data_IF_026842482127
#
_entry.id   IF_026842482127
#
_cell.length_a   1.000
_cell.length_b   1.000
_cell.length_c   1.000
_cell.angle_alpha   90.00
_cell.angle_beta   90.00
_cell.angle_gamma   90.00
#
_symmetry.space_group_name_H-M   'P 1'
#
loop_
_entity.id
_entity.type
_entity.pdbx_description
1 polymer ?
#
# COMPACT_ATOMS: atom_id res chain seq x y z
N UNK A 1 31.52 22.46 17.38
CA UNK A 1 30.40 21.29 17.33
C UNK A 1 29.40 20.87 19.27
N UNK A 2 28.45 20.83 18.78
CA UNK A 2 27.19 21.11 20.07
C UNK A 2 27.10 19.71 20.13
N UNK A 3 27.61 18.57 21.68
CA UNK A 3 27.29 17.74 21.47
C UNK A 3 25.56 16.66 22.03
N UNK A 4 24.79 18.03 22.31
CA UNK A 4 23.72 17.76 22.63
C UNK A 4 22.96 17.43 21.31
N UNK A 5 23.64 17.90 20.10
CA UNK A 5 22.60 18.64 19.07
C UNK A 5 22.46 16.77 18.64
N UNK A 6 21.51 16.65 19.03
CA UNK A 6 21.07 15.37 18.07
C UNK A 6 20.73 15.62 16.54
N UNK A 7 21.30 14.97 15.73
CA UNK A 7 21.50 14.95 14.08
C UNK A 7 20.23 13.85 13.70
N UNK A 8 19.19 14.86 14.05
CA UNK A 8 17.83 14.45 13.45
C UNK A 8 17.76 14.47 11.57
N UNK A 9 17.94 13.01 11.06
CA UNK A 9 17.73 13.25 9.72
C UNK A 9 16.02 13.18 9.86
N UNK A 10 16.20 14.11 8.85
CA UNK A 10 14.02 14.07 8.44
C UNK A 10 13.62 13.11 7.58
N UNK A 11 12.75 12.85 7.84
CA UNK A 11 11.68 11.47 6.45
C UNK A 11 11.95 12.34 5.50
N UNK A 12 12.08 13.62 5.06
CA UNK A 12 12.21 13.89 4.12
C UNK A 12 13.24 14.22 3.34
N UNK A 13 14.61 14.16 4.19
CA UNK A 13 15.85 13.64 3.13
C UNK A 13 16.31 12.73 2.46
N UNK A 14 15.10 11.82 3.05
CA UNK A 14 15.37 10.44 2.57
C UNK A 14 15.23 10.22 0.89
N UNK A 15 16.11 9.55 0.42
CA UNK A 15 15.23 8.99 -0.96
C UNK A 15 14.33 8.41 -1.27
N UNK A 16 13.39 8.67 -2.39
CA UNK A 16 12.14 8.36 -2.60
C UNK A 16 12.27 6.63 -2.59
N UNK A 17 13.22 5.89 -3.11
CA UNK A 17 13.42 4.79 -2.92
C UNK A 17 13.02 3.75 -1.58
N UNK A 18 14.13 4.56 -0.60
CA UNK A 18 13.37 4.53 0.80
C UNK A 18 13.20 4.32 1.24
N UNK A 19 11.69 5.49 0.88
CA UNK A 19 10.25 6.23 1.34
C UNK A 19 9.86 4.93 0.80
N UNK A 20 9.71 4.33 -0.40
CA UNK A 20 8.68 3.34 -1.25
C UNK A 20 9.17 2.54 -0.46
N UNK A 21 9.95 1.82 0.17
CA UNK A 21 10.07 0.41 1.16
C UNK A 21 9.80 0.31 2.15
N UNK A 22 9.89 1.41 2.87
CA UNK A 22 9.24 1.97 4.23
C UNK A 22 7.82 1.42 4.08
N UNK A 23 6.73 2.44 3.02
CA UNK A 23 5.54 2.28 2.90
C UNK A 23 5.26 0.83 2.56
N UNK A 24 6.21 -0.25 1.09
CA UNK A 24 5.76 -1.39 1.06
C UNK A 24 6.18 -2.47 2.26
N UNK A 25 6.76 -2.13 3.11
CA UNK A 25 6.94 -3.16 4.48
C UNK A 25 5.78 -2.99 5.56
N UNK A 26 5.51 -1.76 5.21
CA UNK A 26 4.07 -0.89 6.18
C UNK A 26 2.63 -1.72 5.46
N UNK A 27 2.65 -1.69 4.44
CA UNK A 27 1.50 -2.26 3.74
C UNK A 27 1.58 -3.66 3.45
N UNK A 28 2.55 -4.29 3.26
CA UNK A 28 2.60 -5.96 3.47
C UNK A 28 1.95 -6.33 4.38
N UNK A 29 2.37 -5.73 5.80
CA UNK A 29 1.68 -6.46 7.28
C UNK A 29 0.23 -6.19 7.07
N UNK A 30 -0.20 -4.51 7.09
CA UNK A 30 -1.46 -3.90 7.66
C UNK A 30 -2.12 -3.36 6.25
N UNK A 31 -3.12 -3.48 5.81
CA UNK A 31 -3.93 -2.56 4.94
C UNK A 31 -4.43 -1.39 5.37
N UNK A 32 -4.57 -0.81 6.31
CA UNK A 32 -4.88 -0.14 7.00
C UNK A 32 -3.81 0.74 7.15
N UNK A 33 -3.01 0.51 7.81
CA UNK A 33 -1.34 1.55 8.20
C UNK A 33 -1.16 1.94 7.01
N UNK A 34 -1.13 1.06 6.01
CA UNK A 34 -0.81 1.97 4.30
C UNK A 34 -1.62 2.88 4.13
N UNK A 35 -2.90 3.56 4.44
CA UNK A 35 -3.44 4.23 3.86
C UNK A 35 -2.94 5.49 5.09
N UNK A 36 -2.68 5.28 6.18
CA UNK A 36 -2.54 5.98 7.14
C UNK A 36 -1.46 6.67 7.09
N UNK A 37 -0.49 5.92 6.55
CA UNK A 37 1.16 6.06 5.70
C UNK A 37 1.26 7.33 4.82
N UNK A 38 0.38 6.66 3.74
CA UNK A 38 0.42 7.53 2.18
C UNK A 38 -0.09 9.51 3.04
N UNK A 39 -1.61 8.73 3.81
CA UNK A 39 -1.90 9.98 3.80
C UNK A 39 -1.45 11.27 5.09
N UNK A 40 -0.36 10.54 5.75
CA UNK A 40 0.19 11.30 6.90
C UNK A 40 0.96 12.54 6.11
N UNK A 41 1.99 12.03 4.93
CA UNK A 41 2.72 13.63 4.41
C UNK A 41 3.14 13.23 2.89
N UNK A 42 3.25 14.27 2.04
CA UNK A 42 3.00 13.90 0.87
C UNK A 42 4.63 13.40 0.19
N UNK A 43 5.40 13.25 1.12
CA UNK A 43 6.81 12.58 0.98
C UNK A 43 6.66 10.66 0.80
N UNK A 44 5.83 10.85 1.81
CA UNK A 44 4.63 9.07 2.11
C UNK A 44 3.95 8.83 0.62
N UNK A 45 3.07 10.04 0.49
CA UNK A 45 2.52 10.09 -0.24
C UNK A 45 2.79 9.62 -1.81
N UNK A 46 4.14 9.89 -2.12
CA UNK A 46 4.48 9.99 -3.30
C UNK A 46 4.58 8.69 -3.45
N UNK A 47 5.62 7.40 -2.75
CA UNK A 47 4.87 6.23 -2.94
C UNK A 47 3.87 5.50 -3.02
N UNK A 48 2.69 6.12 -3.18
CA UNK A 48 1.74 5.66 -3.34
C UNK A 48 1.30 4.63 -4.80
N UNK A 49 2.13 4.70 -5.30
CA UNK A 49 1.99 4.50 -6.90
C UNK A 49 3.48 3.54 -7.24
N UNK A 50 3.88 3.29 -6.17
CA UNK A 50 5.29 2.44 -6.30
C UNK A 50 5.09 0.81 -6.55
N UNK A 51 5.59 0.46 -7.62
CA UNK A 51 5.32 -0.83 -8.10
C UNK A 51 5.40 -2.25 -6.86
N UNK A 52 6.89 -2.12 -6.00
CA UNK A 52 7.10 -2.86 -4.98
C UNK A 52 5.61 -2.89 -3.63
N UNK A 53 5.52 -1.26 -3.66
CA UNK A 53 4.07 -1.27 -2.70
C UNK A 53 3.29 -1.98 -3.38
N UNK A 54 2.60 -1.67 -4.66
CA UNK A 54 1.05 -2.34 -4.86
C UNK A 54 1.54 -3.79 -5.13
N UNK A 55 2.67 -4.36 -5.41
CA UNK A 55 2.46 -5.84 -5.85
C UNK A 55 2.69 -6.40 -4.48
N UNK A 56 3.55 -5.76 -3.09
CA UNK A 56 2.82 -6.49 -1.62
C UNK A 56 2.13 -6.66 -1.03
N UNK A 57 1.20 -5.20 -0.89
CA UNK A 57 0.33 -4.60 -0.30
C UNK A 57 -1.22 -5.61 0.04
N UNK A 58 -0.80 -6.16 0.75
CA UNK A 58 -1.50 -6.95 2.46
C UNK A 58 -2.87 -6.60 1.80
N UNK A 59 -3.84 -7.49 1.25
CA UNK A 59 -5.49 -7.44 0.58
C UNK A 59 -5.92 -8.87 1.27
N UNK A 60 -5.62 -9.59 2.05
CA UNK A 60 -6.00 -10.32 2.78
C UNK A 60 -7.28 -10.28 3.11
N UNK A 61 -7.22 -9.15 4.24
CA UNK A 61 -8.76 -8.48 4.89
C UNK A 61 -10.22 -8.63 3.50
N UNK A 62 -9.34 -7.93 2.44
CA UNK A 62 -10.53 -8.06 1.51
C UNK A 62 -10.76 -9.25 0.59
N UNK A 63 -9.99 -10.34 0.36
CA UNK A 63 -9.94 -11.13 0.21
C UNK A 63 -10.79 -11.96 1.44
N UNK A 64 -11.00 -11.99 2.39
CA UNK A 64 -12.44 -12.72 2.88
C UNK A 64 -13.85 -11.84 2.71
N UNK A 65 -13.88 -10.68 2.39
CA UNK A 65 -14.81 -9.88 2.32
C UNK A 65 -14.73 -9.28 0.89
N UNK A 66 -14.87 -10.18 -0.15
CA UNK A 66 -14.46 -9.22 -1.71
C UNK A 66 -15.74 -7.96 -1.87
N UNK A 67 -17.28 -7.92 -1.23
CA UNK A 67 -18.05 -7.27 -1.62
C UNK A 67 -17.44 -6.02 -1.06
N UNK A 68 -16.79 -5.69 -0.25
CA UNK A 68 -15.90 -4.67 0.88
C UNK A 68 -15.27 -4.05 -0.22
N UNK A 69 -14.61 -4.67 -1.38
CA UNK A 69 -13.61 -4.18 -2.35
C UNK A 69 -14.21 -3.25 -3.11
N UNK A 70 -15.26 -2.78 -3.44
CA UNK A 70 -16.26 -1.73 -4.48
C UNK A 70 -15.50 -0.24 -3.83
N UNK A 71 -15.60 -0.36 -2.19
CA UNK A 71 -14.82 1.04 -1.49
C UNK A 71 -13.49 1.40 -2.41
N UNK A 72 -13.04 -0.03 -2.91
CA UNK A 72 -11.34 0.46 -2.72
C UNK A 72 -11.00 0.31 -4.07
N UNK A 73 -11.62 0.18 -4.99
CA UNK A 73 -11.64 -0.39 -6.55
C UNK A 73 -10.41 0.09 -7.29
N UNK A 74 -9.99 1.84 -6.88
CA UNK A 74 -9.20 2.38 -7.40
C UNK A 74 -7.68 1.63 -7.16
N UNK A 75 -7.49 1.25 -5.58
CA UNK A 75 -6.48 0.57 -5.55
C UNK A 75 -5.87 -0.57 -5.98
N UNK A 76 -7.76 -1.44 -6.13
CA UNK A 76 -7.31 -2.80 -6.98
C UNK A 76 -6.97 -2.56 -8.03
N UNK A 77 -7.29 -1.42 -8.80
CA UNK A 77 -7.01 -1.35 -10.07
C UNK A 77 -5.55 -1.57 -10.44
N UNK A 78 -4.99 -0.65 -9.70
CA UNK A 78 -3.73 -0.31 -9.44
C UNK A 78 -2.94 -1.79 -9.12
N UNK A 79 -3.40 -2.40 -8.07
CA UNK A 79 -2.91 -3.89 -7.60
C UNK A 79 -2.89 -4.46 -8.58
N UNK A 80 -3.86 -4.92 -9.81
CA UNK A 80 -4.04 -5.90 -10.38
C UNK A 80 -3.10 -5.79 -11.52
N UNK A 81 -2.60 -4.04 -12.26
CA UNK A 81 -2.20 -3.77 -12.80
C UNK A 81 -0.39 -4.18 -12.74
N UNK A 82 -0.08 -4.39 -11.37
CA UNK A 82 1.05 -4.65 -10.98
C UNK A 82 1.04 -6.19 -10.34
N UNK A 83 0.62 -7.34 -10.83
CA UNK A 83 0.40 -8.51 -10.66
C UNK A 83 0.43 -9.03 -8.91
N UNK A 84 -0.33 -7.68 -8.52
CA UNK A 84 -0.73 -8.40 -6.41
C UNK A 84 -1.71 -9.79 -6.89
N UNK A 85 -1.27 -10.85 -6.00
CA UNK A 85 -1.62 -11.86 -5.60
C UNK A 85 -3.26 -12.19 -5.67
N UNK A 86 -3.26 -11.30 -4.12
CA UNK A 86 -4.31 -11.10 -3.75
C UNK A 86 -5.79 -10.79 -4.46
N UNK A 87 -4.97 -9.50 -5.18
CA UNK A 87 -6.02 -8.61 -6.06
C UNK A 87 -6.83 -9.97 -7.09
N UNK A 88 -5.72 -10.36 -7.95
CA UNK A 88 -6.25 -11.27 -8.54
C UNK A 88 -7.24 -12.36 -8.20
N UNK A 89 -6.80 -12.90 -6.79
CA UNK A 89 -7.72 -14.04 -6.18
C UNK A 89 -9.18 -13.45 -5.70
N UNK A 90 -9.31 -11.72 -5.69
CA UNK A 90 -10.58 -10.95 -5.51
C UNK A 90 -11.26 -11.02 -6.53
N UNK A 91 -10.12 -10.45 -7.91
CA UNK A 91 -11.13 -10.56 -8.41
C UNK A 91 -12.04 -12.08 -9.53
N UNK A 92 -11.12 -13.07 -9.10
CA UNK A 92 -11.76 -14.23 -9.65
C UNK A 92 -13.37 -14.55 -8.90
N UNK A 93 -13.03 -14.26 -7.74
CA UNK A 93 -14.30 -14.69 -6.10
C UNK A 93 -15.43 -13.54 -6.39
N UNK A 94 -15.01 -12.35 -7.47
CA UNK A 94 -16.02 -11.24 -7.23
C UNK A 94 -16.81 -11.13 -8.44
N UNK A 95 -16.31 -12.00 -9.70
CA UNK A 95 -17.43 -12.29 -10.53
C UNK A 95 -18.33 -13.68 -10.87
N UNK A 96 -17.70 -14.91 -9.78
CA UNK A 96 -18.71 -15.43 -8.99
C UNK A 96 -19.75 -15.49 -8.54
N UNK A 97 -20.13 -14.55 -7.70
CA UNK A 97 -21.27 -13.97 -6.69
C UNK A 97 -21.82 -13.15 -7.72
N UNK A 98 -21.44 -12.74 -9.44
CA UNK A 98 -22.71 -12.31 -10.02
C UNK A 98 -23.69 -13.23 -10.59
N UNK A 99 -22.89 -14.22 -10.97
CA UNK A 99 -23.30 -15.55 -11.67
C UNK A 99 -24.21 -16.66 -10.93
N UNK A 100 -24.75 -15.66 -9.50
CA UNK A 100 -25.94 -17.15 -8.57
C UNK A 100 -26.73 -15.70 -8.25
#
# INVERSE_FOLDING_TARGET
>A
MDPNKAEISRLEVLPQDLLGEIVAKIGAKYAEDYHNCILSCKELGASANDERVLKTLNLAPLVKKPLSCRKHLLIMKKCLANNNPDAHYIKANSRRNVEK
#
